data_IF_822695343712
#
_entry.id   IF_822695343712
#
_cell.length_a   1.000
_cell.length_b   1.000
_cell.length_c   1.000
_cell.angle_alpha   90.00
_cell.angle_beta   90.00
_cell.angle_gamma   90.00
#
_symmetry.space_group_name_H-M   'P 1'
#
loop_
_entity.id
_entity.type
_entity.pdbx_description
1 polymer ?
#
# COMPACT_ATOMS: atom_id res chain seq x y z
N UNK A 1 -14.91 13.18 4.28
CA UNK A 1 -14.06 12.98 2.55
C UNK A 1 -12.55 12.64 3.15
N UNK A 2 -12.41 11.42 2.43
CA UNK A 2 -10.62 11.68 2.55
C UNK A 2 -10.06 12.28 2.10
N UNK A 3 -8.73 12.45 3.22
CA UNK A 3 -7.75 13.64 2.92
C UNK A 3 -6.51 13.40 2.13
N UNK A 4 -7.09 13.73 1.03
CA UNK A 4 -5.13 13.30 0.26
C UNK A 4 -3.90 13.74 1.34
N UNK A 5 -3.22 12.76 1.17
CA UNK A 5 -1.97 13.27 1.95
C UNK A 5 -0.77 12.66 0.93
N UNK A 6 0.33 13.15 1.26
CA UNK A 6 1.66 13.31 0.33
C UNK A 6 2.41 12.96 1.98
N UNK A 7 3.55 12.23 1.72
CA UNK A 7 4.21 11.78 2.47
C UNK A 7 5.85 10.87 1.86
N UNK A 8 6.70 11.67 1.91
CA UNK A 8 8.03 10.84 1.85
C UNK A 8 8.72 10.21 3.27
N UNK A 9 8.88 8.74 2.67
CA UNK A 9 8.91 7.95 3.83
C UNK A 9 10.54 6.67 3.09
N UNK A 10 10.91 6.11 4.27
CA UNK A 10 11.94 5.11 3.82
C UNK A 10 10.72 3.51 4.02
N UNK A 11 11.01 2.81 2.81
CA UNK A 11 10.37 1.74 3.06
C UNK A 11 11.03 0.30 3.76
N UNK A 12 10.50 -0.03 5.17
CA UNK A 12 10.98 -0.77 6.17
C UNK A 12 10.90 -2.07 5.67
N UNK A 13 9.95 -2.45 4.90
CA UNK A 13 9.94 -3.97 4.27
C UNK A 13 10.00 -4.05 2.55
N UNK A 14 10.22 -5.20 2.42
CA UNK A 14 10.46 -5.64 0.24
C UNK A 14 8.39 -5.42 0.26
N UNK A 15 7.99 -5.23 -0.77
CA UNK A 15 6.67 -5.16 -1.12
C UNK A 15 6.56 -6.37 -1.22
N UNK A 16 5.32 -7.13 -0.75
CA UNK A 16 4.38 -8.19 -1.33
C UNK A 16 3.70 -7.82 -2.03
N UNK A 17 3.42 -8.44 -2.87
CA UNK A 17 2.63 -8.70 -4.27
C UNK A 17 1.49 -9.42 -4.31
N UNK A 18 0.56 -9.60 -3.52
CA UNK A 18 -0.57 -10.46 -3.63
C UNK A 18 -1.49 -10.38 -4.61
N UNK A 19 -2.03 -11.50 -5.37
CA UNK A 19 -3.27 -11.29 -5.71
C UNK A 19 -4.82 -11.17 -5.40
N UNK A 20 -5.16 -10.43 -5.88
CA UNK A 20 -6.97 -10.15 -5.44
C UNK A 20 -7.47 -11.38 -5.72
N UNK A 21 -7.97 -12.34 -4.44
CA UNK A 21 -8.85 -13.38 -4.52
C UNK A 21 -10.17 -12.51 -4.07
N UNK A 22 -10.99 -13.16 -5.06
CA UNK A 22 -12.28 -12.19 -4.60
C UNK A 22 -13.44 -12.59 -3.41
N UNK A 23 -12.91 -14.23 -3.11
CA UNK A 23 -13.53 -14.88 -2.05
C UNK A 23 -12.56 -16.20 -1.71
N UNK A 24 -12.37 -16.90 -0.54
CA UNK A 24 -12.08 -17.61 -0.50
C UNK A 24 -11.96 -18.56 1.30
N UNK A 25 -12.82 -19.57 1.54
CA UNK A 25 -13.05 -20.20 3.04
C UNK A 25 -11.72 -20.64 3.26
N UNK A 26 -11.10 -20.46 4.75
CA UNK A 26 -9.91 -21.41 5.31
C UNK A 26 -8.50 -21.05 5.10
N UNK A 27 -7.56 -19.29 4.55
CA UNK A 27 -6.78 -19.47 4.43
C UNK A 27 -6.36 -17.82 5.45
N UNK A 28 -5.72 -17.49 6.07
CA UNK A 28 -5.20 -15.92 6.73
C UNK A 28 -4.25 -15.43 5.11
N UNK A 29 -5.53 -14.83 4.59
CA UNK A 29 -5.26 -14.19 3.51
C UNK A 29 -5.74 -12.64 3.51
N UNK A 30 -5.15 -11.64 3.48
CA UNK A 30 -5.45 -10.45 3.59
C UNK A 30 -6.72 -10.23 2.37
N UNK A 31 -7.37 -9.98 3.18
CA UNK A 31 -8.98 -9.55 2.25
C UNK A 31 -9.08 -8.39 1.80
N UNK A 32 -8.95 -7.76 0.50
CA UNK A 32 -9.23 -6.43 0.27
C UNK A 32 -10.70 -6.54 -0.39
N UNK A 33 -11.42 -6.47 0.29
CA UNK A 33 -12.56 -5.92 -0.21
C UNK A 33 -13.16 -4.45 -0.09
N UNK A 34 -13.32 -4.27 -1.49
CA UNK A 34 -13.46 -2.92 -2.10
C UNK A 34 -13.67 -2.48 -3.48
N UNK A 35 -14.31 -2.03 -4.29
CA UNK A 35 -14.34 -1.02 -5.71
C UNK A 35 -12.93 -1.04 -6.43
N UNK A 36 -12.17 -2.10 -6.58
CA UNK A 36 -11.18 -1.47 -7.52
C UNK A 36 -11.05 -2.71 -8.32
N UNK A 37 -10.64 -2.30 -9.67
CA UNK A 37 -10.29 -2.80 -10.84
C UNK A 37 -9.12 -3.62 -11.21
N UNK A 38 -8.19 -3.59 -10.52
CA UNK A 38 -6.91 -4.52 -10.47
C UNK A 38 -6.44 -5.34 -9.80
N UNK A 39 -5.94 -6.47 -10.05
CA UNK A 39 -5.85 -8.01 -9.93
C UNK A 39 -5.13 -8.08 -8.92
N UNK A 40 -3.97 -7.26 -8.97
CA UNK A 40 -2.45 -7.40 -8.05
C UNK A 40 -2.88 -5.98 -6.85
N UNK A 41 -2.48 -6.09 -5.79
CA UNK A 41 -1.82 -5.05 -4.76
C UNK A 41 -0.78 -5.41 -4.28
N UNK A 42 0.20 -4.01 -3.98
CA UNK A 42 1.41 -4.28 -3.17
C UNK A 42 1.02 -3.83 -2.07
N UNK A 43 1.68 -4.41 -1.71
CA UNK A 43 1.53 -4.36 0.19
C UNK A 43 3.16 -4.25 0.85
N UNK A 44 3.40 -2.80 1.53
CA UNK A 44 4.71 -2.38 2.51
C UNK A 44 4.54 -1.78 3.12
N UNK A 45 5.51 -2.02 4.60
CA UNK A 45 5.56 -1.03 5.30
C UNK A 45 6.25 0.34 5.58
N UNK A 46 6.40 1.64 5.65
CA UNK A 46 7.00 2.45 5.66
C UNK A 46 7.24 3.24 7.15
N UNK A 47 8.18 3.62 7.51
CA UNK A 47 8.79 4.82 8.52
C UNK A 47 7.38 5.93 8.56
N UNK A 48 6.79 6.34 9.18
CA UNK A 48 5.63 7.36 9.57
C UNK A 48 5.75 8.18 11.16
N UNK A 49 5.80 8.78 11.49
CA UNK A 49 5.55 9.58 12.41
C UNK A 49 6.00 8.51 13.79
N UNK A 50 7.68 8.18 13.77
CA UNK A 50 7.13 7.19 15.26
C UNK A 50 6.69 5.57 15.28
N UNK A 51 6.11 5.63 13.90
CA UNK A 51 5.66 4.38 14.09
C UNK A 51 5.55 3.42 12.53
N UNK A 52 5.14 2.29 12.45
CA UNK A 52 5.26 1.65 10.73
C UNK A 52 3.86 1.94 10.33
N UNK A 53 3.62 2.57 9.22
CA UNK A 53 2.35 2.89 8.19
C UNK A 53 2.54 1.55 7.16
N UNK A 54 1.34 0.83 7.09
CA UNK A 54 0.92 -0.19 6.06
C UNK A 54 0.87 0.76 4.79
N UNK A 55 1.55 0.74 3.56
CA UNK A 55 0.72 1.40 1.99
C UNK A 55 0.13 0.46 1.46
N UNK A 56 -0.77 0.58 1.02
CA UNK A 56 -1.53 -0.23 -0.21
C UNK A 56 -1.57 0.08 -1.24
N UNK A 57 -0.81 -0.59 -2.85
CA UNK A 57 -1.03 0.19 -3.61
C UNK A 57 -1.70 -1.05 -4.63
N UNK A 58 -2.66 -0.51 -5.34
CA UNK A 58 -3.62 -1.24 -6.26
C UNK A 58 -3.03 -1.43 -7.26
N UNK A 59 -1.99 -2.39 -7.65
CA UNK A 59 -1.35 -2.62 -8.80
C UNK A 59 0.15 -3.63 -8.32
N UNK A 60 1.15 -3.46 -9.25
CA UNK A 60 2.59 -4.00 -9.37
C UNK A 60 3.03 -2.69 -9.51
N UNK A 61 3.60 -2.98 -7.57
CA UNK A 61 4.73 -1.63 -7.40
C UNK A 61 5.95 -2.42 -6.56
N UNK A 62 6.69 -2.77 -7.22
CA UNK A 62 8.16 -3.19 -6.95
C UNK A 62 8.76 -1.83 -6.00
N UNK A 63 8.72 -2.35 -4.47
CA UNK A 63 9.61 -1.56 -3.66
C UNK A 63 10.56 -2.34 -2.93
N UNK A 64 11.69 -1.77 -2.47
CA UNK A 64 12.87 -2.67 -1.77
C UNK A 64 12.88 -2.06 -0.81
N UNK A 65 13.12 -3.48 0.33
CA UNK A 65 13.36 -2.38 1.77
C UNK A 65 14.51 -1.10 1.58
N UNK A 66 14.33 -0.58 2.41
CA UNK A 66 15.40 1.23 2.40
C UNK A 66 15.29 1.95 1.56
N UNK A 67 14.44 2.04 0.25
CA UNK A 67 13.79 2.54 -0.36
C UNK A 67 13.10 4.28 0.15
N UNK A 68 13.50 5.06 -0.94
CA UNK A 68 12.95 6.73 -0.29
C UNK A 68 11.68 6.29 -1.39
N UNK A 69 10.35 6.94 -0.75
CA UNK A 69 9.71 7.12 -1.43
C UNK A 69 9.02 8.12 -1.60
N UNK A 70 8.18 8.88 -2.07
CA UNK A 70 6.87 9.42 -1.93
C UNK A 70 5.85 9.27 -2.11
N UNK A 71 4.80 9.00 -1.62
CA UNK A 71 3.79 8.30 -1.64
C UNK A 71 2.25 9.45 -1.66
N UNK A 72 1.63 8.90 -2.21
CA UNK A 72 0.27 10.05 -2.36
C UNK A 72 -0.64 8.86 -2.23
N UNK A 73 -2.21 9.25 -1.24
CA UNK A 73 -2.72 8.55 -1.29
C UNK A 73 -3.66 9.12 -0.24
N UNK A 74 -4.63 7.71 0.51
CA UNK A 74 -5.69 8.42 1.59
C UNK A 74 -5.64 7.94 2.20
N UNK A 75 -5.18 8.30 3.83
CA UNK A 75 -5.67 7.42 4.74
C UNK A 75 -6.74 6.87 5.45
N UNK A 76 -6.99 5.42 5.42
CA UNK A 76 -8.27 4.67 6.06
C UNK A 76 -8.21 3.99 6.71
N UNK A 77 -8.55 3.07 7.30
CA UNK A 77 -8.82 2.47 8.54
C UNK A 77 -9.09 0.69 7.66
N UNK A 78 -7.61 -0.18 7.93
CA UNK A 78 -7.02 -1.10 7.88
C UNK A 78 -8.55 -2.07 7.84
N UNK A 79 -9.41 -2.12 8.61
CA UNK A 79 -10.91 -2.98 9.40
C UNK A 79 -11.16 -3.84 8.01
N UNK A 80 -11.20 -2.96 6.58
CA UNK A 80 -11.78 -3.47 6.03
C UNK A 80 -10.74 -4.67 4.49
N UNK A 81 -9.73 -4.64 5.27
CA UNK A 81 -8.31 -5.18 4.76
C UNK A 81 -7.87 -6.19 5.54
N UNK A 82 -8.19 -6.56 6.76
CA UNK A 82 -7.63 -7.42 7.99
C UNK A 82 -6.38 -6.93 8.65
N UNK A 83 -6.46 -5.81 8.07
CA UNK A 83 -5.25 -5.13 8.94
C UNK A 83 -5.86 -4.24 10.13
N UNK A 84 -5.04 -4.27 11.74
CA UNK A 84 -5.19 -3.51 12.70
C UNK A 84 -4.48 -2.39 12.61
N UNK A 85 -5.49 -1.15 12.23
CA UNK A 85 -4.63 -0.05 12.44
C UNK A 85 -4.99 0.91 11.31
N UNK A 86 -4.57 1.85 11.18
CA UNK A 86 -4.76 3.09 10.10
C UNK A 86 -3.96 2.55 8.90
N UNK A 87 -4.34 2.89 7.78
CA UNK A 87 -3.04 2.50 6.65
C UNK A 87 -3.21 3.45 5.70
N UNK A 88 -2.98 3.78 4.23
CA UNK A 88 -2.09 3.85 3.53
C UNK A 88 -2.65 3.91 2.20
N UNK A 89 -3.99 4.07 1.68
CA UNK A 89 -4.28 3.71 0.20
C UNK A 89 -3.64 4.31 -0.89
N UNK A 90 -2.41 4.15 -1.80
CA UNK A 90 -1.75 4.80 -2.28
C UNK A 90 -2.57 4.80 -3.81
N UNK A 91 -2.44 5.76 -4.52
CA UNK A 91 -2.49 5.93 -5.89
C UNK A 91 -1.53 6.56 -6.75
N UNK A 92 -0.41 6.96 -6.14
CA UNK A 92 0.99 7.56 -6.90
C UNK A 92 1.86 7.06 -5.71
N UNK A 93 2.78 6.61 -6.27
CA UNK A 93 3.99 6.08 -5.64
C UNK A 93 4.91 6.24 -6.41
N UNK A 94 6.00 7.36 -6.12
CA UNK A 94 7.67 7.30 -6.70
C UNK A 94 8.71 7.08 -5.91
N UNK A 95 9.13 5.69 -6.31
CA UNK A 95 10.85 5.92 -5.79
C UNK A 95 12.18 6.69 -6.03
N UNK A 96 12.32 7.25 -4.84
CA UNK A 96 13.48 8.77 -5.15
C UNK A 96 14.50 7.85 -5.90
N UNK A 97 14.93 6.70 -5.20
CA UNK A 97 16.18 5.89 -5.03
C UNK A 97 16.51 5.48 -6.69
N UNK A 98 15.33 5.54 -7.22
CA UNK A 98 15.29 4.51 -8.59
C UNK A 98 14.43 5.65 -9.96
N UNK A 99 14.19 6.91 -9.58
CA UNK A 99 13.34 7.27 -10.35
C UNK A 99 11.78 6.86 -11.22
N UNK A 100 11.44 5.69 -10.43
CA UNK A 100 10.36 4.96 -11.16
C UNK A 100 9.10 5.55 -10.28
N UNK A 101 8.15 5.73 -11.44
CA UNK A 101 6.37 5.72 -11.12
C UNK A 101 6.01 5.30 -10.96
N UNK A 102 4.93 4.87 -9.75
CA UNK A 102 3.92 3.92 -10.16
C UNK A 102 2.32 4.77 -10.02
N UNK A 103 1.67 4.94 -10.72
CA UNK A 103 -0.04 5.87 -10.68
C UNK A 103 -0.74 4.40 -10.98
N UNK A 104 -1.87 4.74 -10.07
CA UNK A 104 -3.35 4.03 -10.50
C UNK A 104 -4.82 4.78 -10.92
N UNK A 105 -5.55 5.35 -11.54
CA UNK A 105 -6.20 6.09 -11.36
C UNK A 105 -7.58 5.25 -11.80
#
# INVERSE_FOLDING_TARGET
>A
MPEERTIEAYAVTDANITYRTRSFWGIPIIIVIGWIKTKYVSIFSVEHEEHRLVVLYNGICPVARDDRLRIIGDMDHGKNVGISGMVMVAYRIENLNTGDIYQNY
#
